data_IF_341673284897
#
_entry.id   IF_341673284897
#
_cell.length_a   1.000
_cell.length_b   1.000
_cell.length_c   1.000
_cell.angle_alpha   90.00
_cell.angle_beta   90.00
_cell.angle_gamma   90.00
#
_symmetry.space_group_name_H-M   'P 1'
#
loop_
_entity.id
_entity.type
_entity.pdbx_description
1 polymer ?
#
# COMPACT_ATOMS: atom_id res chain seq x y z
N UNK A 1 -12.80 41.95 35.12
CA UNK A 1 -12.61 40.88 34.68
C UNK A 1 -13.33 39.99 33.92
N UNK A 2 -14.80 39.92 33.32
CA UNK A 2 -15.11 39.63 31.94
C UNK A 2 -14.02 40.00 30.99
N UNK A 3 -13.58 41.21 30.88
CA UNK A 3 -12.49 41.51 29.96
C UNK A 3 -11.52 41.35 29.34
N UNK A 4 -10.83 41.08 30.68
CA UNK A 4 -9.54 40.16 30.36
C UNK A 4 -9.93 38.90 30.17
N UNK A 5 -10.92 38.45 30.28
CA UNK A 5 -11.17 36.84 30.12
C UNK A 5 -11.41 36.78 28.90
N UNK A 6 -12.49 37.55 28.15
CA UNK A 6 -12.68 37.38 26.49
C UNK A 6 -11.30 37.55 26.20
N UNK A 7 -10.56 38.34 26.01
CA UNK A 7 -9.57 38.75 25.43
C UNK A 7 -8.45 37.20 25.55
N UNK A 8 -8.00 36.83 26.66
CA UNK A 8 -7.64 35.92 26.83
C UNK A 8 -8.38 34.80 26.04
N UNK A 9 -9.62 34.50 25.76
CA UNK A 9 -10.30 33.73 24.79
C UNK A 9 -9.95 33.97 23.39
N UNK A 10 -10.25 35.24 22.89
CA UNK A 10 -9.76 35.71 21.42
C UNK A 10 -8.01 35.29 21.30
N UNK A 11 -7.02 35.48 22.23
CA UNK A 11 -5.86 34.86 21.77
C UNK A 11 -5.64 33.13 21.91
N UNK A 12 -6.56 32.92 22.75
CA UNK A 12 -6.29 31.47 22.70
C UNK A 12 -6.70 30.54 21.41
N UNK A 13 -8.25 31.59 20.81
CA UNK A 13 -8.93 30.71 19.71
C UNK A 13 -8.16 31.44 18.75
N UNK A 14 -7.78 32.56 18.46
CA UNK A 14 -6.35 33.05 17.40
C UNK A 14 -5.26 32.48 17.34
N UNK A 15 -4.57 32.15 18.05
CA UNK A 15 -3.32 31.36 18.45
C UNK A 15 -3.60 29.97 17.83
N UNK A 16 -4.61 29.17 18.37
CA UNK A 16 -5.07 27.94 18.11
C UNK A 16 -5.40 27.69 16.77
N UNK A 17 -6.44 28.19 16.30
CA UNK A 17 -6.87 28.46 14.84
C UNK A 17 -5.63 28.62 13.84
N UNK A 18 -4.75 29.75 14.12
CA UNK A 18 -3.64 29.54 13.51
C UNK A 18 -2.69 28.58 12.83
N UNK A 19 -2.91 27.81 14.22
CA UNK A 19 -1.41 26.47 14.62
C UNK A 19 -2.48 25.60 13.87
N UNK A 20 -3.54 25.44 14.07
CA UNK A 20 -4.68 24.22 13.64
C UNK A 20 -4.76 24.62 11.57
N UNK A 21 -5.39 25.73 11.10
CA UNK A 21 -4.66 26.02 10.02
C UNK A 21 -3.62 25.83 9.09
N UNK A 22 -2.17 25.97 9.68
CA UNK A 22 -1.10 25.91 9.47
C UNK A 22 -0.52 24.19 9.39
N UNK A 23 -1.38 23.31 10.47
CA UNK A 23 -1.33 21.59 10.47
C UNK A 23 -1.93 21.47 9.40
N UNK A 24 -3.33 21.99 9.00
CA UNK A 24 -4.35 21.95 7.86
C UNK A 24 -3.18 21.70 6.67
N UNK A 25 -3.11 22.95 6.50
CA UNK A 25 -2.23 22.98 5.53
C UNK A 25 -0.92 22.33 4.83
N UNK A 26 0.11 21.77 6.14
CA UNK A 26 0.98 21.10 6.18
C UNK A 26 0.62 19.74 5.99
N UNK A 27 -0.67 19.33 6.40
CA UNK A 27 -1.07 17.37 6.01
C UNK A 27 -1.26 17.95 4.49
N UNK A 28 -2.19 18.76 3.75
CA UNK A 28 -2.62 18.87 2.29
C UNK A 28 -1.02 18.98 1.82
N UNK A 29 -0.12 19.59 2.11
CA UNK A 29 1.34 19.24 1.40
C UNK A 29 2.18 17.83 1.21
N UNK A 30 2.04 17.42 2.62
CA UNK A 30 2.44 16.19 2.64
C UNK A 30 1.90 15.26 2.49
N UNK A 31 0.48 15.30 2.18
CA UNK A 31 0.02 14.44 1.15
C UNK A 31 -0.01 14.81 -0.06
N UNK A 32 0.04 16.06 -0.68
CA UNK A 32 0.29 16.29 -2.26
C UNK A 32 1.93 15.28 -3.00
N UNK A 33 2.94 15.44 -1.32
CA UNK A 33 3.97 15.22 -2.01
C UNK A 33 4.11 13.60 -1.80
N UNK A 34 3.44 13.46 -1.13
CA UNK A 34 3.13 11.49 -1.36
C UNK A 34 2.61 11.16 -2.41
N UNK A 35 1.50 11.97 -2.53
CA UNK A 35 1.00 11.95 -4.02
C UNK A 35 2.51 11.93 -5.51
N UNK A 36 2.82 12.75 -5.14
CA UNK A 36 3.72 13.29 -6.31
C UNK A 36 4.91 11.86 -6.36
N UNK A 37 5.44 11.81 -5.38
CA UNK A 37 6.17 10.83 -5.18
C UNK A 37 5.30 9.67 -5.97
N UNK A 38 4.76 8.94 -5.46
CA UNK A 38 3.60 7.97 -5.71
C UNK A 38 3.73 8.02 -7.68
N UNK A 39 3.24 9.24 -7.71
CA UNK A 39 2.76 9.31 -9.16
C UNK A 39 4.04 9.57 -10.18
N UNK A 40 5.37 10.31 -9.72
CA UNK A 40 6.57 10.71 -10.51
C UNK A 40 7.72 10.17 -10.09
N UNK A 41 7.84 9.32 -8.80
CA UNK A 41 9.05 8.26 -8.52
C UNK A 41 9.01 7.31 -8.81
N UNK A 42 10.21 6.40 -9.78
CA UNK A 42 10.45 4.82 -9.77
C UNK A 42 9.45 4.38 -8.98
N UNK A 43 8.78 3.11 -9.58
CA UNK A 43 8.23 2.34 -8.94
C UNK A 43 9.49 1.38 -8.07
N UNK A 44 9.62 1.89 -6.49
CA UNK A 44 10.25 1.28 -5.51
C UNK A 44 9.50 0.22 -5.29
N UNK A 45 9.90 -1.23 -5.45
CA UNK A 45 9.35 -2.25 -5.07
C UNK A 45 8.42 -2.30 -3.51
N UNK A 46 7.55 -2.15 -3.51
CA UNK A 46 6.65 -1.90 -2.64
C UNK A 46 7.15 -2.97 -1.38
N UNK A 47 7.41 -2.04 0.10
CA UNK A 47 7.96 -3.09 0.87
C UNK A 47 6.94 -3.84 1.12
N UNK A 48 6.60 -4.83 1.10
CA UNK A 48 6.09 -6.07 1.18
C UNK A 48 5.55 -6.11 2.26
N UNK A 49 4.08 -4.90 2.82
CA UNK A 49 3.24 -5.06 3.94
C UNK A 49 2.78 -6.47 4.32
N UNK A 50 2.80 -7.07 5.26
CA UNK A 50 1.90 -8.33 5.48
C UNK A 50 0.61 -7.60 5.27
N UNK A 51 -0.09 -8.11 4.31
CA UNK A 51 -1.41 -7.99 4.01
C UNK A 51 -2.02 -8.22 5.24
N UNK A 52 -2.70 -7.32 6.23
CA UNK A 52 -3.91 -7.75 6.49
C UNK A 52 -4.48 -9.61 5.89
N UNK A 53 -4.03 -10.32 6.52
CA UNK A 53 -4.50 -11.90 5.71
C UNK A 53 -6.28 -11.78 5.79
N UNK A 54 -7.10 -10.88 4.66
CA UNK A 54 -8.51 -11.60 4.86
C UNK A 54 -8.87 -12.85 4.76
N UNK A 55 -9.66 -13.69 5.39
CA UNK A 55 -10.01 -14.79 5.44
C UNK A 55 -9.94 -14.89 4.01
N UNK A 56 -9.40 -16.09 3.57
CA UNK A 56 -9.14 -17.27 1.91
C UNK A 56 -10.52 -17.40 1.58
N UNK A 57 -10.16 -17.17 0.09
CA UNK A 57 -11.24 -17.86 -0.94
C UNK A 57 -10.45 -18.79 -1.78
N UNK A 58 -10.42 -19.76 -2.10
CA UNK A 58 -9.65 -20.90 -2.65
C UNK A 58 -9.76 -20.10 -3.71
N UNK A 59 -8.85 -19.66 -4.25
CA UNK A 59 -8.39 -19.12 -5.60
C UNK A 59 -8.42 -20.60 -6.76
N UNK A 60 -9.41 -20.87 -7.65
CA UNK A 60 -9.66 -22.14 -8.88
C UNK A 60 -8.05 -22.21 -9.44
N UNK A 61 -7.73 -23.41 -9.47
CA UNK A 61 -6.34 -23.76 -9.81
C UNK A 61 -6.44 -22.75 -11.22
N UNK A 62 -5.66 -22.14 -11.51
CA UNK A 62 -4.36 -21.19 -12.54
C UNK A 62 -5.00 -22.29 -13.61
N UNK A 63 -5.21 -21.77 -14.81
CA UNK A 63 -4.90 -22.74 -16.11
C UNK A 63 -3.42 -22.92 -16.18
N UNK A 64 -2.82 -24.20 -16.22
CA UNK A 64 -1.44 -24.67 -16.23
C UNK A 64 -0.74 -23.69 -17.16
N UNK A 65 0.03 -23.29 -17.18
CA UNK A 65 0.87 -22.42 -18.24
C UNK A 65 1.24 -23.60 -19.12
N UNK A 66 0.89 -23.23 -20.31
CA UNK A 66 1.28 -24.47 -21.97
C UNK A 66 2.81 -25.01 -21.58
N UNK A 67 3.72 -24.38 -21.23
CA UNK A 67 5.29 -24.44 -20.68
C UNK A 67 4.96 -25.18 -19.88
N UNK A 68 4.73 -24.99 -19.05
CA UNK A 68 4.14 -25.82 -17.71
C UNK A 68 3.98 -27.69 -18.16
N UNK A 69 2.93 -27.35 -18.98
CA UNK A 69 2.26 -28.59 -19.40
C UNK A 69 2.98 -29.52 -20.34
N UNK A 70 3.99 -28.93 -21.23
CA UNK A 70 4.87 -29.37 -21.82
C UNK A 70 5.93 -30.16 -21.25
N UNK A 71 6.91 -29.33 -20.31
CA UNK A 71 7.80 -29.72 -19.37
C UNK A 71 7.06 -30.63 -18.62
N UNK A 72 6.08 -30.63 -18.00
CA UNK A 72 5.80 -32.17 -17.31
C UNK A 72 5.56 -33.06 -18.09
N UNK A 73 4.90 -32.98 -19.71
CA UNK A 73 4.94 -34.33 -20.46
C UNK A 73 6.22 -34.76 -20.89
N UNK A 74 7.58 -33.92 -20.74
CA UNK A 74 8.62 -34.19 -20.84
C UNK A 74 9.13 -34.77 -20.22
N UNK A 75 8.97 -34.74 -19.11
CA UNK A 75 9.65 -35.52 -17.62
C UNK A 75 9.21 -36.45 -17.67
N UNK A 76 7.57 -36.59 -17.54
CA UNK A 76 6.76 -37.93 -17.43
C UNK A 76 7.16 -38.88 -18.81
N UNK A 77 7.56 -38.55 -20.02
CA UNK A 77 8.32 -39.67 -21.05
C UNK A 77 9.37 -39.95 -20.65
N UNK A 78 10.61 -38.95 -20.08
CA UNK A 78 11.63 -39.23 -20.17
C UNK A 78 11.86 -40.54 -18.69
N UNK A 79 11.00 -39.87 -17.53
CA UNK A 79 11.00 -41.19 -16.29
C UNK A 79 10.01 -42.70 -16.91
N UNK A 80 9.40 -42.50 -18.02
CA UNK A 80 8.79 -43.67 -18.34
C UNK A 80 9.66 -44.49 -19.35
N UNK A 81 10.64 -43.58 -19.81
CA UNK A 81 11.59 -44.65 -21.05
C UNK A 81 12.51 -44.65 -20.03
N UNK A 82 12.91 -44.06 -18.74
CA UNK A 82 14.29 -44.64 -17.72
C UNK A 82 13.60 -46.06 -16.94
N UNK A 83 12.50 -46.15 -16.37
CA UNK A 83 11.61 -47.03 -15.83
C UNK A 83 11.37 -48.39 -16.36
N UNK A 84 11.46 -48.18 -17.82
CA UNK A 84 10.91 -49.49 -19.21
C UNK A 84 12.08 -50.23 -18.59
N UNK A 85 12.44 -50.56 -18.04
CA UNK A 85 13.45 -51.97 -17.79
C UNK A 85 12.30 -52.91 -16.80
#
# INVERSE_FOLDING_TARGET
MNELMSQAIDLMVAGMGFVFAFLIILVFATLLMSKLVLRFGPAEPEPAVPARKSRAKPSAPSPVDPDTAEAIKKAIAQYRSRHKK
#
